data_IF_970984776442
#
_entry.id   IF_970984776442
#
_cell.length_a   1.000
_cell.length_b   1.000
_cell.length_c   1.000
_cell.angle_alpha   90.00
_cell.angle_beta   90.00
_cell.angle_gamma   90.00
#
_symmetry.space_group_name_H-M   'P 1'
#
loop_
_entity.id
_entity.type
_entity.pdbx_description
1 polymer ?
#
# COMPACT_ATOMS: atom_id res chain seq x y z
N UNK A 1 15.36 -12.18 90.19
CA UNK A 1 14.00 -11.52 90.50
C UNK A 1 14.62 -10.10 90.18
N UNK A 2 14.41 -9.33 89.49
CA UNK A 2 13.66 -8.14 89.02
C UNK A 2 13.26 -7.59 87.75
N UNK A 3 12.02 -7.99 88.00
CA UNK A 3 11.20 -7.18 87.11
C UNK A 3 11.83 -4.88 86.54
N UNK A 4 11.76 -5.72 85.29
CA UNK A 4 11.89 -4.10 84.34
C UNK A 4 10.71 -3.98 83.49
N UNK A 5 10.20 -3.07 84.12
CA UNK A 5 8.83 -2.75 83.20
C UNK A 5 9.17 -1.36 82.60
N UNK A 6 9.23 -2.18 81.53
CA UNK A 6 9.72 -0.60 80.32
C UNK A 6 8.10 0.00 79.73
N UNK A 7 7.80 1.08 80.22
CA UNK A 7 6.76 2.28 79.74
C UNK A 7 7.33 2.83 77.94
N UNK A 8 6.62 2.51 77.42
CA UNK A 8 6.80 3.36 75.82
C UNK A 8 6.33 4.86 76.34
N UNK A 9 7.73 5.52 75.75
CA UNK A 9 7.41 7.20 75.88
C UNK A 9 6.47 7.58 74.59
N UNK A 10 5.39 8.78 75.18
CA UNK A 10 4.49 8.97 74.29
C UNK A 10 4.95 10.00 73.37
N UNK A 11 4.92 9.60 71.83
CA UNK A 11 5.00 10.57 71.05
C UNK A 11 4.19 11.32 70.43
N UNK A 12 4.45 13.05 70.78
CA UNK A 12 3.50 13.62 70.17
C UNK A 12 3.07 14.16 68.71
N UNK A 13 1.93 14.10 68.61
CA UNK A 13 1.61 14.08 67.03
C UNK A 13 2.18 15.88 66.34
N UNK A 14 3.10 15.34 65.38
CA UNK A 14 3.19 16.47 65.04
C UNK A 14 2.07 17.54 64.13
N UNK A 15 2.28 19.01 64.37
CA UNK A 15 1.55 20.12 63.48
C UNK A 15 1.18 19.40 62.03
N UNK A 16 0.18 19.23 61.62
CA UNK A 16 -0.88 19.36 60.56
C UNK A 16 -0.47 20.45 59.82
N UNK A 17 -0.08 19.89 58.26
CA UNK A 17 0.52 21.30 57.16
C UNK A 17 -0.65 22.06 56.95
N UNK A 18 0.43 22.97 57.00
CA UNK A 18 -0.51 24.49 56.55
C UNK A 18 -1.02 24.45 54.95
N UNK A 19 -2.92 24.51 54.87
CA UNK A 19 -3.38 24.23 53.64
C UNK A 19 -2.45 25.23 52.44
N UNK A 20 -2.44 25.58 51.52
CA UNK A 20 -2.28 26.55 50.86
C UNK A 20 -2.93 27.91 50.41
N UNK A 21 -3.13 28.80 50.50
CA UNK A 21 -4.70 30.11 50.51
C UNK A 21 -4.76 29.39 49.52
N UNK A 22 -5.70 28.77 48.96
CA UNK A 22 -6.82 28.99 47.63
C UNK A 22 -6.60 30.22 46.61
N UNK A 23 -6.93 31.45 47.42
CA UNK A 23 -7.40 32.45 46.60
C UNK A 23 -6.10 32.76 45.37
N UNK A 24 -4.58 32.39 46.09
CA UNK A 24 -3.54 33.09 45.59
C UNK A 24 -3.70 31.91 43.77
N UNK A 25 -3.76 30.61 44.05
CA UNK A 25 -3.82 29.75 43.05
C UNK A 25 -4.50 30.08 41.97
N UNK A 26 -6.00 30.53 42.50
CA UNK A 26 -6.68 31.05 41.62
C UNK A 26 -6.50 32.12 40.77
N UNK A 27 -6.16 32.96 41.49
CA UNK A 27 -5.75 34.36 40.97
C UNK A 27 -4.74 34.25 39.76
N UNK A 28 -3.42 33.50 39.77
CA UNK A 28 -2.22 33.11 39.07
C UNK A 28 -3.44 31.92 38.12
N UNK A 29 -3.85 31.23 38.19
CA UNK A 29 -5.06 30.50 36.76
C UNK A 29 -5.53 31.71 36.17
N UNK A 30 -6.30 32.63 36.74
CA UNK A 30 -7.02 33.03 36.11
C UNK A 30 -6.12 34.47 35.19
N UNK A 31 -4.52 34.75 35.46
CA UNK A 31 -3.85 35.61 34.41
C UNK A 31 -3.19 34.90 33.66
N UNK A 32 -3.22 33.53 33.69
CA UNK A 32 -2.46 32.53 32.71
C UNK A 32 -3.57 32.51 31.55
N UNK A 33 -5.18 32.35 32.28
CA UNK A 33 -5.80 32.20 31.12
C UNK A 33 -6.34 33.65 30.33
N UNK A 34 -6.11 34.59 30.83
CA UNK A 34 -6.76 36.51 30.61
C UNK A 34 -5.58 36.37 29.43
N UNK A 35 -3.96 36.02 29.90
CA UNK A 35 -2.85 36.38 29.08
C UNK A 35 -2.87 35.00 27.86
N UNK A 36 -2.72 34.22 28.51
CA UNK A 36 -3.01 33.18 27.24
C UNK A 36 -4.02 33.93 25.65
N UNK A 37 -5.35 33.63 26.27
CA UNK A 37 -6.18 33.70 25.60
C UNK A 37 -6.26 35.51 24.95
N UNK A 38 -5.67 36.42 25.39
CA UNK A 38 -5.01 37.88 24.73
C UNK A 38 -3.88 37.36 23.85
N UNK A 39 -2.97 36.85 24.04
CA UNK A 39 -1.95 36.39 23.42
C UNK A 39 -2.54 35.89 21.81
N UNK A 40 -3.23 34.26 22.16
CA UNK A 40 -3.96 33.71 21.11
C UNK A 40 -4.77 34.91 20.15
N UNK A 41 -5.68 35.52 20.78
CA UNK A 41 -6.65 36.32 20.01
C UNK A 41 -5.68 37.64 19.15
N UNK A 42 -4.71 38.29 19.58
CA UNK A 42 -3.43 38.69 18.81
C UNK A 42 -2.78 38.14 17.81
N UNK A 43 -2.60 36.58 17.88
CA UNK A 43 -1.66 35.79 16.42
C UNK A 43 -3.38 35.76 15.53
N UNK A 44 -4.08 35.66 16.62
CA UNK A 44 -5.57 35.33 15.16
C UNK A 44 -5.78 37.01 14.87
N UNK A 45 -5.50 38.09 15.53
CA UNK A 45 -5.75 38.97 15.02
C UNK A 45 -4.63 39.83 13.59
N UNK A 46 -3.26 39.33 14.13
CA UNK A 46 -2.22 39.64 12.90
C UNK A 46 -2.20 38.10 11.62
N UNK A 47 -2.60 37.23 11.95
CA UNK A 47 -2.91 36.35 10.69
C UNK A 47 -4.12 36.94 9.81
N UNK A 48 -5.16 37.24 10.66
CA UNK A 48 -6.29 37.92 9.75
C UNK A 48 -5.99 39.16 9.30
N UNK A 49 -5.21 40.41 9.53
CA UNK A 49 -4.44 41.46 8.76
C UNK A 49 -3.32 41.60 8.66
N UNK A 50 -2.32 40.86 8.56
CA UNK A 50 -1.16 40.86 7.34
C UNK A 50 -1.31 39.30 7.27
N UNK A 51 -1.83 39.23 6.32
CA UNK A 51 -1.58 38.19 5.08
C UNK A 51 -0.06 38.16 4.73
N UNK A 52 0.63 37.20 5.11
CA UNK A 52 1.84 36.85 4.75
C UNK A 52 1.37 37.40 3.11
N UNK A 53 2.72 38.19 2.53
CA UNK A 53 2.61 38.46 1.47
C UNK A 53 3.32 37.09 0.59
N UNK A 54 2.73 36.61 0.06
CA UNK A 54 4.23 35.21 -0.97
C UNK A 54 5.35 36.62 -1.55
N UNK A 55 6.28 35.93 -0.62
CA UNK A 55 7.97 36.12 -1.49
C UNK A 55 7.72 36.56 -2.61
N UNK A 56 7.58 37.79 -3.76
CA UNK A 56 7.52 37.79 -4.72
C UNK A 56 8.91 37.54 -5.20
N UNK A 57 10.11 37.56 -4.88
CA UNK A 57 11.56 37.70 -5.19
C UNK A 57 12.02 36.44 -5.18
N UNK A 58 11.07 35.40 -5.33
CA UNK A 58 11.67 34.08 -5.64
C UNK A 58 11.74 34.22 -7.25
N UNK A 59 12.80 34.88 -7.55
CA UNK A 59 13.41 34.46 -8.99
C UNK A 59 12.59 32.98 -9.52
N UNK A 60 11.87 33.42 -10.25
CA UNK A 60 10.94 32.15 -11.08
C UNK A 60 12.49 31.36 -11.45
N UNK A 61 12.82 30.32 -11.51
CA UNK A 61 14.03 29.17 -11.82
C UNK A 61 13.23 29.06 -13.40
N UNK A 62 14.54 28.43 -14.02
CA UNK A 62 13.83 28.12 -15.41
C UNK A 62 12.81 27.07 -15.35
N UNK A 63 11.99 27.76 -16.30
CA UNK A 63 10.71 26.34 -16.29
C UNK A 63 11.63 25.46 -16.59
N UNK A 64 11.17 24.37 -16.18
CA UNK A 64 11.18 23.11 -16.05
C UNK A 64 10.68 22.71 -17.22
N UNK A 65 11.38 22.76 -18.71
CA UNK A 65 10.46 22.77 -19.45
C UNK A 65 9.83 20.79 -19.02
N UNK A 66 8.76 20.51 -19.10
CA UNK A 66 8.40 19.40 -19.07
C UNK A 66 8.58 18.48 -20.23
N UNK A 67 9.54 17.41 -19.52
CA UNK A 67 9.95 16.19 -20.62
C UNK A 67 8.95 15.73 -21.08
N UNK A 68 8.83 15.66 -22.66
CA UNK A 68 7.81 14.58 -23.08
C UNK A 68 7.47 13.59 -22.08
N UNK A 69 6.45 13.55 -21.84
CA UNK A 69 6.10 11.95 -21.40
C UNK A 69 5.80 10.92 -22.45
N UNK A 70 6.89 9.96 -22.66
CA UNK A 70 6.63 8.94 -24.02
C UNK A 70 5.55 8.14 -23.62
N UNK A 71 4.70 7.91 -23.97
CA UNK A 71 3.98 6.37 -23.65
C UNK A 71 4.90 5.10 -23.74
N UNK A 72 4.33 3.92 -22.68
CA UNK A 72 5.38 3.02 -22.91
C UNK A 72 3.80 2.06 -23.37
N UNK A 73 4.60 0.73 -24.06
CA UNK A 73 3.76 -0.59 -24.24
C UNK A 73 3.44 -1.05 -22.67
N UNK A 74 1.47 -1.55 -22.58
CA UNK A 74 1.83 -2.22 -21.21
C UNK A 74 1.32 -3.51 -20.88
N UNK A 75 1.74 -4.42 -21.77
CA UNK A 75 1.79 -5.64 -22.07
C UNK A 75 3.40 -6.29 -22.07
N UNK A 76 3.00 -7.53 -21.77
CA UNK A 76 4.31 -8.36 -21.25
C UNK A 76 5.31 -8.14 -22.37
N UNK A 77 4.67 -8.27 -23.13
CA UNK A 77 5.82 -9.01 -24.38
C UNK A 77 5.32 -7.95 -25.34
N UNK A 78 6.67 -7.21 -26.15
CA UNK A 78 6.71 -6.04 -27.27
C UNK A 78 5.97 -6.46 -28.04
N UNK A 79 6.64 -7.21 -28.61
CA UNK A 79 5.62 -8.52 -29.76
C UNK A 79 5.68 -9.78 -29.72
N UNK A 80 4.14 -9.90 -29.26
CA UNK A 80 3.69 -11.70 -28.92
C UNK A 80 3.55 -12.23 -30.04
N UNK A 81 4.38 -13.41 -29.85
CA UNK A 81 4.42 -14.41 -31.31
C UNK A 81 2.78 -14.96 -31.28
N UNK A 82 1.87 -15.06 -30.26
CA UNK A 82 0.75 -15.49 -29.84
C UNK A 82 -0.31 -14.42 -30.21
N UNK A 83 -1.70 -14.76 -30.17
CA UNK A 83 -2.72 -13.69 -30.14
C UNK A 83 -4.00 -14.77 -30.14
N UNK A 84 -4.86 -14.48 -28.60
CA UNK A 84 -6.04 -14.92 -27.96
C UNK A 84 -7.12 -14.86 -28.82
N UNK A 85 -7.60 -16.07 -29.58
CA UNK A 85 -8.67 -16.14 -30.27
C UNK A 85 -9.95 -16.82 -29.42
N UNK A 86 -11.05 -15.70 -29.23
CA UNK A 86 -12.20 -16.45 -28.83
C UNK A 86 -12.80 -17.59 -29.69
N UNK A 87 -13.30 -18.56 -28.60
CA UNK A 87 -14.23 -19.66 -29.12
C UNK A 87 -15.70 -18.84 -29.38
N UNK A 88 -16.67 -19.55 -30.69
CA UNK A 88 -18.21 -18.54 -30.81
C UNK A 88 -19.30 -19.77 -29.91
N UNK A 89 -18.30 -20.87 -29.48
CA UNK A 89 -19.64 -21.72 -28.70
C UNK A 89 -19.31 -21.88 -27.22
N UNK A 90 -18.75 -20.54 -26.40
CA UNK A 90 -18.41 -19.97 -25.21
C UNK A 90 -19.32 -19.00 -24.67
N UNK A 91 -20.45 -19.08 -23.63
CA UNK A 91 -21.34 -17.55 -23.35
C UNK A 91 -19.94 -16.75 -23.19
N UNK A 92 -20.81 -15.42 -23.08
CA UNK A 92 -20.09 -14.20 -21.98
C UNK A 92 -19.81 -14.63 -20.87
N UNK A 93 -18.22 -14.57 -19.93
CA UNK A 93 -18.15 -14.31 -18.34
C UNK A 93 -19.57 -13.61 -18.12
N UNK A 94 -20.02 -13.59 -16.70
CA UNK A 94 -21.06 -13.14 -16.19
C UNK A 94 -20.09 -12.97 -14.57
N UNK A 95 -19.87 -12.33 -13.97
CA UNK A 95 -19.48 -12.03 -12.21
C UNK A 95 -20.29 -11.17 -11.72
N UNK A 96 -21.63 -11.50 -11.19
CA UNK A 96 -22.75 -10.57 -10.82
C UNK A 96 -22.17 -9.79 -9.25
N UNK A 97 -21.55 -10.75 -8.68
CA UNK A 97 -20.52 -10.44 -7.49
C UNK A 97 -19.89 -9.43 -7.28
N UNK A 98 -19.26 -8.76 -8.31
CA UNK A 98 -17.88 -8.08 -8.71
C UNK A 98 -18.66 -6.59 -8.93
N UNK A 99 -18.16 -5.83 -8.81
CA UNK A 99 -18.76 -4.43 -8.75
C UNK A 99 -17.80 -4.17 -10.40
N UNK A 100 -16.77 -4.39 -10.94
CA UNK A 100 -16.18 -4.51 -11.64
C UNK A 100 -15.35 -5.45 -12.05
N UNK A 101 -14.99 -6.15 -13.17
CA UNK A 101 -14.20 -7.05 -13.52
C UNK A 101 -13.27 -7.15 -15.02
N UNK A 102 -11.90 -7.46 -15.18
CA UNK A 102 -11.16 -7.63 -16.48
C UNK A 102 -10.69 -8.34 -16.47
N UNK A 103 -10.30 -8.95 -17.56
CA UNK A 103 -9.56 -10.47 -17.91
C UNK A 103 -8.80 -9.99 -19.03
N UNK A 104 -7.63 -10.03 -18.80
CA UNK A 104 -6.58 -9.52 -19.55
C UNK A 104 -5.63 -10.54 -20.48
N UNK A 105 -5.14 -10.33 -21.95
CA UNK A 105 -4.11 -11.58 -22.35
C UNK A 105 -3.21 -10.42 -21.85
N UNK A 106 -1.83 -11.35 -21.19
CA UNK A 106 -1.40 -10.42 -20.44
C UNK A 106 -0.10 -9.73 -21.55
N UNK A 107 0.52 -10.85 -22.16
CA UNK A 107 1.50 -11.01 -23.46
C UNK A 107 1.00 -10.08 -24.80
N UNK A 108 0.11 -9.63 -24.93
CA UNK A 108 -1.00 -9.06 -25.76
C UNK A 108 -1.34 -7.44 -25.71
N UNK A 109 -1.67 -7.29 -24.51
CA UNK A 109 -2.54 -6.43 -23.37
C UNK A 109 -3.56 -6.25 -24.09
N UNK A 110 -4.73 -7.54 -24.70
CA UNK A 110 -6.20 -7.56 -25.09
C UNK A 110 -7.07 -8.03 -23.94
N UNK A 111 -7.85 -6.99 -24.21
CA UNK A 111 -9.26 -7.45 -22.74
C UNK A 111 -10.03 -8.20 -23.72
N UNK A 112 -9.52 -9.45 -22.65
CA UNK A 112 -10.59 -10.98 -22.91
C UNK A 112 -12.03 -10.87 -22.90
N UNK A 113 -12.51 -10.38 -21.73
CA UNK A 113 -13.87 -10.00 -21.17
C UNK A 113 -13.43 -8.55 -20.21
N UNK A 114 -14.66 -8.07 -19.72
CA UNK A 114 -14.94 -7.27 -19.10
C UNK A 114 -16.27 -6.84 -18.76
N UNK A 115 -16.65 -6.50 -17.29
CA UNK A 115 -17.87 -5.52 -16.99
C UNK A 115 -17.45 -4.53 -16.01
N UNK A 116 -18.23 -3.40 -16.20
CA UNK A 116 -18.04 -2.23 -15.42
C UNK A 116 -16.09 -2.05 -15.35
N UNK A 117 -15.16 -2.20 -16.73
CA UNK A 117 -13.90 -2.66 -16.18
C UNK A 117 -13.09 -0.99 -16.35
N UNK A 118 -14.10 -0.10 -16.91
CA UNK A 118 -13.29 1.08 -16.85
C UNK A 118 -13.88 2.07 -16.01
N UNK A 119 -14.64 1.62 -14.82
CA UNK A 119 -15.20 2.19 -13.77
C UNK A 119 -14.40 2.59 -12.84
N UNK A 120 -13.90 3.82 -12.08
CA UNK A 120 -13.27 4.45 -11.32
C UNK A 120 -13.76 3.65 -9.76
N UNK A 121 -12.52 3.24 -9.38
CA UNK A 121 -13.14 2.68 -7.51
C UNK A 121 -11.66 2.90 -7.13
N UNK A 122 -11.72 2.85 -5.91
CA UNK A 122 -10.53 2.75 -4.76
C UNK A 122 -10.06 1.33 -5.17
N UNK A 123 -9.24 1.11 -4.92
CA UNK A 123 -8.42 -0.52 -5.55
C UNK A 123 -7.93 -0.86 -4.27
N UNK A 124 -7.80 0.15 -2.75
CA UNK A 124 -6.93 -0.31 -1.75
C UNK A 124 -5.46 -1.47 -2.31
N UNK A 125 -5.05 -1.79 -1.70
CA UNK A 125 -3.53 -2.82 -1.81
C UNK A 125 -3.23 -3.49 -3.40
N UNK A 126 -4.13 -3.13 -3.77
CA UNK A 126 -3.63 -3.41 -5.37
C UNK A 126 -3.14 -2.26 -6.04
N UNK A 127 -2.61 -1.44 -5.36
CA UNK A 127 -1.79 0.14 -5.57
C UNK A 127 -0.13 -0.59 -5.52
N UNK A 128 -0.09 -1.38 -4.96
CA UNK A 128 1.07 -1.93 -4.41
C UNK A 128 1.99 -2.58 -5.67
N UNK A 129 0.91 -3.01 -6.48
CA UNK A 129 1.72 -3.38 -8.45
C UNK A 129 2.76 -1.98 -8.88
N UNK A 130 1.66 -0.95 -8.76
CA UNK A 130 2.87 0.41 -9.13
C UNK A 130 3.92 0.37 -8.20
N UNK A 131 4.06 0.36 -6.70
CA UNK A 131 4.97 0.34 -5.81
C UNK A 131 6.41 -0.48 -6.49
N UNK A 132 5.66 -1.73 -6.66
CA UNK A 132 6.48 -2.56 -6.89
C UNK A 132 7.45 -2.71 -8.46
N UNK A 133 6.56 -2.29 -9.60
CA UNK A 133 7.09 -1.90 -10.39
C UNK A 133 8.15 -0.57 -10.45
N UNK A 134 7.58 0.43 -9.54
CA UNK A 134 8.79 1.37 -9.76
C UNK A 134 10.23 0.93 -8.59
N UNK A 135 9.88 0.22 -7.88
CA UNK A 135 10.81 -0.19 -7.16
C UNK A 135 11.46 -1.38 -7.84
N UNK A 136 11.48 -2.17 -8.71
CA UNK A 136 12.24 -2.71 -10.30
C UNK A 136 12.81 -1.77 -10.82
N UNK A 137 12.12 -0.73 -10.78
CA UNK A 137 12.64 0.28 -12.22
C UNK A 137 13.92 1.71 -11.81
N UNK A 138 13.63 1.62 -10.22
CA UNK A 138 14.72 2.09 -9.53
C UNK A 138 15.61 1.92 -9.01
N UNK A 139 15.06 0.80 -8.22
CA UNK A 139 16.35 0.42 -6.98
C UNK A 139 17.34 -0.71 -8.37
N UNK A 140 18.29 -0.48 -8.60
CA UNK A 140 19.23 -1.35 -9.10
C UNK A 140 20.05 -2.79 -8.34
N UNK A 141 20.58 -2.70 -6.99
CA UNK A 141 20.24 -3.44 -6.60
C UNK A 141 18.88 -3.88 -5.22
N UNK A 142 18.40 -4.76 -5.20
CA UNK A 142 18.13 -4.92 -4.01
C UNK A 142 18.24 -5.12 -3.12
N UNK A 143 19.27 -5.66 -2.87
CA UNK A 143 20.21 -5.85 -1.62
C UNK A 143 20.54 -4.91 -1.05
N UNK A 144 20.47 -3.50 -1.37
CA UNK A 144 20.92 -2.42 -0.59
C UNK A 144 20.40 -1.91 0.76
N UNK A 145 20.69 -1.39 1.75
CA UNK A 145 19.64 -1.53 2.97
C UNK A 145 19.05 0.07 2.97
N UNK A 146 17.35 -0.46 3.23
CA UNK A 146 16.76 0.44 3.78
C UNK A 146 16.35 0.91 4.90
N UNK A 147 16.67 2.50 5.20
CA UNK A 147 16.48 2.52 7.07
C UNK A 147 14.98 3.06 7.40
N UNK A 148 14.45 2.24 8.35
CA UNK A 148 13.24 2.54 8.45
C UNK A 148 13.23 3.59 9.51
N UNK A 149 12.02 4.69 9.54
CA UNK A 149 12.16 5.67 10.80
C UNK A 149 10.61 5.33 10.96
N UNK A 150 9.93 6.77 11.99
CA UNK A 150 8.96 6.56 12.50
C UNK A 150 7.27 6.41 11.57
N UNK A 151 7.50 6.76 10.92
CA UNK A 151 6.43 6.90 9.29
C UNK A 151 5.82 5.30 9.04
N UNK A 152 6.98 4.88 8.85
CA UNK A 152 6.56 3.37 8.50
C UNK A 152 6.22 2.46 9.99
N UNK A 153 6.64 3.29 10.99
CA UNK A 153 6.23 1.63 12.22
C UNK A 153 5.16 2.20 12.35
N UNK A 154 4.65 3.74 12.07
CA UNK A 154 3.11 4.08 12.65
C UNK A 154 2.03 3.88 12.20
N UNK A 155 2.25 3.82 10.54
CA UNK A 155 1.09 3.79 9.71
C UNK A 155 0.38 1.94 9.87
N UNK A 156 -1.31 2.49 9.48
CA UNK A 156 -2.22 1.49 9.63
C UNK A 156 -2.32 0.64 8.78
N UNK A 157 -2.98 -0.60 9.62
CA UNK A 157 -3.53 -1.41 8.61
C UNK A 157 -2.53 -3.08 9.11
N UNK A 158 -2.40 -3.51 7.84
CA UNK A 158 -1.34 -4.59 7.29
C UNK A 158 0.19 -4.19 7.64
N UNK A 159 1.34 -4.83 8.24
CA UNK A 159 2.40 -4.68 9.00
C UNK A 159 3.45 -5.83 8.43
N UNK A 160 4.78 -5.18 8.21
CA UNK A 160 5.52 -6.43 8.76
C UNK A 160 5.56 -7.16 10.07
N UNK A 161 5.55 -8.66 9.78
CA UNK A 161 5.17 -9.31 11.36
C UNK A 161 3.70 -9.22 11.55
N UNK A 162 3.13 -8.36 10.97
CA UNK A 162 1.39 -8.51 11.60
C UNK A 162 0.67 -8.67 10.10
N UNK A 163 0.14 -9.63 10.28
CA UNK A 163 -0.59 -10.04 8.68
C UNK A 163 -2.15 -9.41 9.06
N UNK A 164 -2.28 -9.05 9.81
CA UNK A 164 -3.71 -8.12 10.19
C UNK A 164 -3.92 -6.83 11.19
N UNK A 165 -4.53 -6.06 10.80
CA UNK A 165 -4.59 -4.79 12.09
C UNK A 165 -4.87 -5.53 12.91
N UNK A 166 -4.07 -4.86 14.63
CA UNK A 166 -3.52 -5.90 15.41
C UNK A 166 -3.77 -6.64 15.56
N UNK A 167 -3.02 -7.90 14.91
CA UNK A 167 -2.55 -8.91 14.98
C UNK A 167 -1.70 -9.50 14.37
N UNK A 168 -0.16 -9.68 15.42
CA UNK A 168 1.04 -9.82 15.03
C UNK A 168 1.32 -11.07 15.39
N UNK A 169 2.14 -12.28 14.33
CA UNK A 169 2.60 -13.40 14.62
C UNK A 169 4.56 -13.17 14.74
N UNK A 170 4.90 -11.94 14.78
CA UNK A 170 6.76 -12.01 14.93
C UNK A 170 6.99 -10.35 14.86
N UNK A 171 7.46 -9.96 15.19
CA UNK A 171 8.06 -8.65 15.55
C UNK A 171 7.76 -7.43 14.43
N UNK A 172 7.12 -6.47 14.77
CA UNK A 172 7.00 -5.46 13.40
C UNK A 172 8.44 -4.89 13.27
N UNK A 173 8.23 -4.11 12.37
CA UNK A 173 9.83 -3.21 11.75
C UNK A 173 9.81 -1.97 12.90
N UNK A 174 10.66 -1.77 13.38
CA UNK A 174 11.61 -0.50 14.79
C UNK A 174 12.18 0.70 13.88
N UNK A 175 11.88 1.43 14.43
CA UNK A 175 12.54 2.75 14.55
C UNK A 175 14.29 2.58 14.21
N UNK A 176 15.13 2.37 13.20
CA UNK A 176 16.17 2.52 12.70
C UNK A 176 16.87 1.11 12.76
N UNK A 177 16.07 0.31 12.32
CA UNK A 177 15.81 -0.92 11.83
C UNK A 177 15.94 -0.92 10.13
N UNK A 178 17.22 -1.65 10.15
CA UNK A 178 17.83 -1.63 8.90
C UNK A 178 17.66 -3.05 8.02
N UNK A 179 16.89 -2.88 6.87
CA UNK A 179 16.18 -3.71 6.13
C UNK A 179 16.88 -3.44 4.14
N UNK A 180 16.78 -4.92 3.84
CA UNK A 180 17.41 -4.51 2.14
C UNK A 180 15.74 -4.59 1.60
N UNK A 181 16.05 -3.82 0.04
CA UNK A 181 14.51 -3.52 -0.36
C UNK A 181 13.66 -4.86 -0.96
N UNK A 182 15.10 -5.89 -0.87
CA UNK A 182 14.33 -7.12 -1.42
C UNK A 182 13.57 -7.38 -0.33
N UNK A 183 13.75 -7.69 0.93
CA UNK A 183 12.79 -8.21 1.65
C UNK A 183 11.44 -7.19 2.02
N UNK A 184 11.88 -6.40 2.24
CA UNK A 184 10.76 -5.05 2.23
C UNK A 184 9.79 -5.14 0.76
N UNK A 185 10.22 -5.59 -0.71
CA UNK A 185 9.54 -5.83 -1.44
C UNK A 185 8.52 -7.27 -1.56
N UNK A 186 9.62 -8.49 -1.11
CA UNK A 186 8.67 -9.35 -0.69
C UNK A 186 7.93 -9.47 0.43
N UNK A 187 7.76 -8.79 1.51
CA UNK A 187 6.80 -7.98 2.66
C UNK A 187 5.33 -7.58 1.93
N UNK A 188 5.57 -6.85 0.75
CA UNK A 188 5.10 -5.83 0.65
C UNK A 188 3.90 -6.80 -0.33
N UNK A 189 4.65 -7.68 -1.65
CA UNK A 189 4.12 -8.53 -2.07
C UNK A 189 3.21 -9.77 -1.17
N UNK A 190 3.78 -10.45 -0.56
CA UNK A 190 2.90 -11.35 0.20
C UNK A 190 1.87 -11.00 1.13
N UNK A 191 2.45 -10.08 2.34
CA UNK A 191 2.01 -9.78 3.41
C UNK A 191 0.92 -8.71 3.02
N UNK A 192 1.35 -8.36 1.95
CA UNK A 192 0.74 -6.35 2.06
C UNK A 192 1.12 -5.67 2.38
N UNK A 193 2.19 -5.07 3.18
CA UNK A 193 2.40 -5.04 4.38
C UNK A 193 2.97 -3.53 3.64
N UNK A 194 2.05 -2.27 4.66
CA UNK A 194 2.02 -0.96 4.46
C UNK A 194 3.85 -0.29 4.74
N UNK A 195 4.00 -0.53 5.94
CA UNK A 195 5.26 0.24 6.60
C UNK A 195 6.04 -0.56 5.20
N UNK A 196 6.41 -1.33 4.46
CA UNK A 196 7.04 -1.75 3.36
C UNK A 196 6.91 -0.65 2.10
N UNK A 197 5.77 -1.27 2.12
CA UNK A 197 5.35 0.20 1.18
C UNK A 197 5.92 1.60 0.82
N UNK A 198 5.56 2.15 1.90
CA UNK A 198 5.83 3.77 2.68
C UNK A 198 7.62 3.64 2.83
N UNK A 199 8.24 2.53 3.35
CA UNK A 199 9.39 2.28 3.06
C UNK A 199 10.29 2.36 1.57
N UNK A 200 9.68 1.75 1.32
CA UNK A 200 10.72 1.50 -0.57
C UNK A 200 10.15 3.37 -1.20
N UNK A 201 9.14 3.53 -0.94
CA UNK A 201 8.34 4.52 -1.78
C UNK A 201 9.35 5.61 -0.87
N UNK A 202 9.71 6.08 0.16
CA UNK A 202 10.48 6.73 0.65
C UNK A 202 12.32 6.80 0.32
N UNK A 203 12.36 5.61 0.27
CA UNK A 203 14.23 5.45 0.16
C UNK A 203 13.96 5.78 -1.68
N UNK A 204 13.21 5.85 -2.79
CA UNK A 204 13.60 6.07 -3.87
C UNK A 204 12.84 7.77 -4.23
N UNK A 205 11.95 8.12 -3.47
CA UNK A 205 11.64 9.39 -3.53
C UNK A 205 12.03 10.43 -2.39
N UNK A 206 12.27 10.22 -1.00
CA UNK A 206 12.58 11.23 -0.38
C UNK A 206 11.30 11.22 0.30
N UNK A 207 10.24 10.61 0.15
CA UNK A 207 9.07 11.00 0.86
C UNK A 207 7.55 10.40 0.27
N UNK A 208 6.57 10.29 1.12
CA UNK A 208 5.55 9.78 0.05
C UNK A 208 4.69 10.59 -0.63
N UNK A 209 4.71 11.63 -0.99
CA UNK A 209 4.26 12.59 -1.51
C UNK A 209 5.02 12.33 -2.97
N UNK A 210 6.19 12.77 -2.54
CA UNK A 210 7.25 12.59 -4.29
C UNK A 210 7.46 11.03 -4.86
N UNK A 211 6.96 10.03 -3.68
CA UNK A 211 6.72 8.67 -4.49
C UNK A 211 5.49 8.35 -5.13
N UNK A 212 4.31 9.56 -4.73
CA UNK A 212 2.79 9.49 -5.39
C UNK A 212 3.29 10.62 -6.66
N UNK A 213 3.95 11.18 -6.48
CA UNK A 213 4.37 12.01 -7.88
C UNK A 213 4.48 10.59 -9.16
N UNK A 214 5.70 10.09 -8.61
CA UNK A 214 6.37 8.99 -9.35
C UNK A 214 5.64 7.62 -10.10
N UNK A 215 4.44 7.41 -9.08
CA UNK A 215 3.20 6.92 -9.41
C UNK A 215 2.60 7.18 -10.44
N UNK A 216 1.90 8.66 -10.33
CA UNK A 216 1.41 9.18 -11.16
C UNK A 216 1.65 9.42 -12.27
N UNK A 217 3.04 9.85 -12.77
CA UNK A 217 3.73 9.68 -13.55
C UNK A 217 3.96 8.75 -14.33
N UNK A 218 4.12 7.79 -14.02
CA UNK A 218 4.01 6.17 -14.32
C UNK A 218 2.68 5.89 -15.21
N UNK A 219 1.99 6.27 -13.95
CA UNK A 219 0.10 5.73 -14.88
C UNK A 219 0.00 6.76 -16.07
N UNK A 220 0.43 8.04 -16.13
CA UNK A 220 0.05 8.43 -17.41
C UNK A 220 1.11 8.46 -18.45
N UNK A 221 2.29 7.35 -18.03
CA UNK A 221 3.62 7.08 -19.21
C UNK A 221 2.34 5.78 -19.78
N UNK A 222 1.71 5.11 -18.86
CA UNK A 222 1.54 3.65 -19.14
C UNK A 222 -0.06 3.99 -20.01
N UNK A 223 -0.15 5.67 -20.14
CA UNK A 223 -1.85 5.74 -20.70
C UNK A 223 -3.11 5.03 -19.63
N UNK A 224 -2.91 5.60 -18.02
CA UNK A 224 -3.86 5.15 -17.36
C UNK A 224 -4.56 5.71 -17.54
N UNK A 225 -5.87 6.09 -17.73
CA UNK A 225 -6.50 7.42 -17.77
C UNK A 225 -7.99 7.41 -16.85
N UNK A 226 -8.12 5.81 -16.25
CA UNK A 226 -8.85 5.96 -14.57
C UNK A 226 -8.06 5.48 -13.69
N UNK A 227 -6.60 6.05 -13.43
CA UNK A 227 -5.83 5.78 -12.37
C UNK A 227 -5.59 6.84 -11.90
N UNK A 228 -5.57 7.33 -10.47
CA UNK A 228 -5.08 8.05 -9.58
C UNK A 228 -4.70 7.75 -8.43
N UNK A 229 -2.95 7.25 -8.12
CA UNK A 229 -2.75 6.94 -7.14
C UNK A 229 -2.40 8.15 -5.93
N UNK A 230 -2.99 8.19 -4.27
CA UNK A 230 -2.49 8.79 -3.30
C UNK A 230 -1.72 8.65 -2.49
N UNK A 231 -1.11 7.03 -2.56
CA UNK A 231 -0.05 6.65 -1.34
C UNK A 231 0.67 5.50 -2.10
N UNK A 232 1.78 5.03 -1.59
CA UNK A 232 2.61 3.94 -2.22
C UNK A 232 1.75 2.34 -1.52
N UNK A 233 1.23 2.63 -0.64
CA UNK A 233 0.58 1.64 -0.14
C UNK A 233 -1.22 1.63 -0.43
N UNK A 234 -1.59 2.65 -0.52
CA UNK A 234 -3.07 2.26 -1.06
C UNK A 234 -4.28 2.25 0.01
N UNK A 235 -3.36 2.82 0.99
CA UNK A 235 -4.45 3.87 2.14
C UNK A 235 -4.62 5.00 1.62
N UNK A 236 -6.07 5.59 1.54
CA UNK A 236 -6.77 6.17 0.98
C UNK A 236 -6.76 7.18 2.29
N UNK A 237 -5.97 8.53 2.22
CA UNK A 237 -6.39 9.82 2.81
C UNK A 237 -7.73 10.19 3.61
N UNK A 238 -7.70 9.89 4.78
CA UNK A 238 -8.91 10.49 5.31
C UNK A 238 -9.66 11.33 5.07
N UNK A 239 -10.93 11.42 4.49
CA UNK A 239 -11.45 12.46 3.98
C UNK A 239 -11.13 13.01 2.43
N UNK A 240 -10.75 12.24 1.54
CA UNK A 240 -9.83 12.22 0.28
C UNK A 240 -10.04 10.88 -0.19
N UNK A 241 -11.03 10.05 0.37
CA UNK A 241 -10.84 8.79 -0.45
C UNK A 241 -11.41 8.60 -1.87
N UNK A 242 -11.98 9.48 -2.49
CA UNK A 242 -12.40 9.77 -4.01
C UNK A 242 -11.20 10.21 -4.81
N UNK A 243 -10.28 10.67 -4.36
CA UNK A 243 -9.28 10.95 -4.94
C UNK A 243 -8.49 9.87 -5.57
N UNK A 244 -8.53 8.84 -5.09
CA UNK A 244 -7.72 7.71 -4.74
C UNK A 244 -8.30 6.57 -5.62
N UNK A 245 -8.15 6.24 -6.97
CA UNK A 245 -8.95 5.39 -7.81
C UNK A 245 -8.21 4.56 -8.78
N UNK A 246 -8.51 3.77 -9.07
CA UNK A 246 -8.28 2.98 -10.37
C UNK A 246 -9.25 2.69 -11.47
N UNK A 247 -9.21 1.16 -12.34
CA UNK A 247 -10.43 0.87 -12.85
C UNK A 247 -9.83 -1.06 -12.84
N UNK A 248 -10.58 -1.84 -13.42
CA UNK A 248 -10.09 -2.94 -13.05
C UNK A 248 -9.25 -2.83 -14.74
N UNK A 249 -9.63 -2.47 -15.57
CA UNK A 249 -9.09 -2.51 -16.28
C UNK A 249 -7.09 -1.97 -16.78
N UNK A 250 -7.67 -0.96 -15.88
CA UNK A 250 -5.96 -0.04 -15.97
C UNK A 250 -5.43 -0.99 -14.97
N UNK A 251 -5.72 -1.67 -13.64
CA UNK A 251 -4.81 -2.18 -12.83
C UNK A 251 -4.57 -3.81 -13.74
N UNK A 252 -5.40 -4.16 -14.27
CA UNK A 252 -4.68 -5.54 -15.51
C UNK A 252 -3.84 -5.35 -16.49
N UNK A 253 -3.61 -4.18 -17.18
CA UNK A 253 -2.58 -3.55 -17.48
C UNK A 253 -1.05 -3.20 -16.71
N UNK A 254 -1.07 -2.55 -15.33
CA UNK A 254 -0.63 -2.61 -14.33
C UNK A 254 0.10 -4.11 -14.45
N UNK A 255 -0.52 -4.93 -13.80
CA UNK A 255 -0.22 -6.30 -13.85
C UNK A 255 0.54 -6.66 -14.86
N UNK A 256 -0.17 -6.46 -16.17
CA UNK A 256 0.62 -7.46 -17.32
C UNK A 256 2.15 -6.72 -17.72
N UNK A 257 1.93 -5.38 -17.28
CA UNK A 257 3.31 -4.83 -17.41
C UNK A 257 4.46 -5.14 -16.54
N UNK A 258 3.96 -5.48 -15.24
CA UNK A 258 4.73 -6.18 -14.01
C UNK A 258 4.89 -7.46 -14.50
N UNK A 259 4.83 -8.05 -15.20
CA UNK A 259 5.12 -9.72 -15.91
C UNK A 259 6.58 -9.33 -16.81
N UNK A 260 7.36 -8.16 -16.43
CA UNK A 260 8.56 -8.15 -17.34
C UNK A 260 9.51 -8.40 -16.49
N UNK A 261 8.72 -8.49 -15.27
CA UNK A 261 10.06 -8.18 -13.64
C UNK A 261 9.47 -9.99 -13.05
N UNK A 262 10.35 -10.32 -13.58
CA UNK A 262 9.88 -12.30 -12.83
C UNK A 262 10.15 -12.36 -11.33
N UNK A 263 10.78 -10.88 -10.88
CA UNK A 263 11.34 -11.02 -9.09
C UNK A 263 9.56 -10.89 -8.93
N UNK A 264 8.98 -9.86 -9.23
CA UNK A 264 7.76 -10.04 -8.21
C UNK A 264 6.93 -10.97 -8.16
N UNK A 265 6.62 -11.76 -9.55
CA UNK A 265 5.55 -13.06 -9.76
C UNK A 265 6.27 -14.17 -9.05
N UNK A 266 7.92 -14.29 -8.96
CA UNK A 266 8.39 -15.40 -7.97
C UNK A 266 7.94 -15.08 -6.28
N UNK A 267 8.07 -13.48 -6.04
CA UNK A 267 7.83 -13.58 -4.64
C UNK A 267 6.46 -13.30 -4.46
N UNK A 268 5.08 -13.49 -4.68
CA UNK A 268 3.94 -13.66 -5.08
C UNK A 268 3.49 -15.38 -4.49
N UNK A 269 4.68 -16.22 -5.33
CA UNK A 269 4.44 -17.56 -5.07
C UNK A 269 5.64 -18.11 -4.05
N UNK A 270 6.08 -17.09 -2.97
CA UNK A 270 6.56 -17.68 -1.83
C UNK A 270 5.29 -18.12 -0.79
N UNK A 271 5.96 -19.23 0.36
CA UNK A 271 5.39 -20.27 0.88
C UNK A 271 5.25 -19.40 2.05
N UNK A 272 3.89 -19.94 2.84
CA UNK A 272 3.81 -19.30 3.97
C UNK A 272 4.90 -19.44 5.13
N UNK A 273 4.89 -18.59 5.88
CA UNK A 273 5.76 -18.79 7.40
C UNK A 273 7.24 -18.54 6.68
N UNK A 274 7.71 -17.56 5.17
CA UNK A 274 8.57 -16.97 4.88
C UNK A 274 9.18 -15.79 6.08
N UNK A 275 10.65 -16.21 6.25
CA UNK A 275 11.31 -15.35 7.20
C UNK A 275 12.27 -14.49 6.45
N UNK A 276 12.16 -13.16 6.55
CA UNK A 276 13.52 -11.72 6.86
C UNK A 276 13.59 -11.53 7.74
N UNK A 277 14.80 -10.75 7.05
CA UNK A 277 15.91 -10.83 8.73
C UNK A 277 16.18 -9.02 8.52
N UNK A 278 16.43 -8.52 9.74
CA UNK A 278 16.99 -7.14 9.38
C UNK A 278 18.78 -7.21 9.00
N UNK A 279 19.57 -6.36 8.54
CA UNK A 279 20.87 -6.27 7.83
C UNK A 279 21.72 -6.42 8.73
N UNK A 280 21.60 -6.65 9.73
CA UNK A 280 22.51 -7.15 11.27
C UNK A 280 22.15 -8.55 11.38
N UNK A 281 21.05 -9.12 11.10
CA UNK A 281 20.77 -10.57 11.16
C UNK A 281 19.96 -10.42 12.47
N UNK A 282 20.10 -9.29 13.50
CA UNK A 282 19.42 -9.39 14.69
C UNK A 282 17.58 -9.73 14.91
N UNK A 283 16.77 -9.27 13.75
CA UNK A 283 15.54 -9.25 13.92
C UNK A 283 15.26 -10.00 12.75
N UNK A 284 14.56 -11.34 12.95
CA UNK A 284 13.70 -11.97 12.19
C UNK A 284 12.20 -11.42 12.02
N UNK A 285 11.56 -11.26 11.21
CA UNK A 285 10.43 -11.21 10.71
C UNK A 285 9.43 -12.51 10.09
N UNK A 286 8.30 -12.95 10.27
CA UNK A 286 7.27 -13.98 9.39
C UNK A 286 6.69 -13.37 8.20
N UNK A 287 6.34 -13.31 7.76
CA UNK A 287 5.69 -12.91 6.05
C UNK A 287 4.64 -14.17 6.22
N UNK A 288 3.25 -14.19 5.91
CA UNK A 288 2.07 -15.09 5.57
C UNK A 288 1.40 -14.16 4.05
N UNK A 289 1.48 -15.05 3.38
CA UNK A 289 1.10 -14.65 2.08
C UNK A 289 -0.50 -14.46 1.93
N UNK A 290 -1.23 -13.85 1.78
CA UNK A 290 -2.26 -12.89 1.49
C UNK A 290 -2.99 -13.86 0.48
N UNK A 291 -2.40 -14.89 -0.65
CA UNK A 291 -3.16 -15.18 -1.55
C UNK A 291 -3.26 -16.46 -1.17
N UNK A 292 -5.16 -16.89 -0.83
CA UNK A 292 -5.89 -18.29 -0.45
C UNK A 292 -6.00 -19.46 -1.47
N UNK A 293 -5.32 -19.11 -2.74
CA UNK A 293 -5.65 -20.26 -4.09
C UNK A 293 -4.39 -20.32 -4.45
N UNK A 294 -3.20 -19.81 -4.07
CA UNK A 294 -1.94 -20.09 -4.66
C UNK A 294 -1.58 -21.74 -4.99
N UNK A 295 -2.30 -22.33 -4.04
CA UNK A 295 -1.75 -23.91 -4.23
C UNK A 295 -3.10 -24.51 -4.54
N UNK A 296 -4.16 -23.83 -4.51
CA UNK A 296 -5.30 -24.70 -4.79
C UNK A 296 -5.69 -24.98 -6.22
N UNK A 297 -5.30 -23.77 -7.36
CA UNK A 297 -5.40 -23.67 -8.34
C UNK A 297 -4.25 -24.31 -9.64
N UNK A 298 -4.17 -24.77 -10.13
CA UNK A 298 -2.71 -25.27 -11.07
C UNK A 298 -3.07 -23.75 -12.08
N UNK A 299 -1.48 -23.60 -12.00
CA UNK A 299 -0.74 -22.87 -13.20
C UNK A 299 -0.68 -20.82 -12.66
N UNK A 300 -1.43 -21.16 -11.21
CA UNK A 300 -1.53 -19.65 -10.73
C UNK A 300 0.27 -19.24 -10.43
N UNK A 301 0.30 -18.10 -11.19
CA UNK A 301 1.12 -17.34 -10.59
C UNK A 301 1.92 -16.73 -8.94
N UNK A 302 0.26 -16.01 -9.00
CA UNK A 302 0.38 -15.27 -7.65
C UNK A 302 -0.77 -14.07 -7.93
N UNK A 303 -0.82 -13.67 -6.50
CA UNK A 303 -1.77 -12.01 -6.80
C UNK A 303 -1.76 -11.29 -5.53
N UNK A 304 -2.54 -10.52 -6.08
CA UNK A 304 -2.40 -9.63 -4.95
C UNK A 304 -3.71 -9.07 -4.50
N UNK A 305 -4.26 -9.17 -3.30
CA UNK A 305 -5.14 -8.65 -2.44
C UNK A 305 -5.25 -7.37 -2.18
N UNK A 306 -6.97 -6.81 -2.18
CA UNK A 306 -7.35 -5.96 -1.83
C UNK A 306 -8.36 -5.80 -0.65
N UNK A 307 -8.34 -4.66 0.15
CA UNK A 307 -9.63 -4.14 0.96
C UNK A 307 -9.45 -3.37 1.71
N UNK A 308 -10.29 -2.16 1.81
CA UNK A 308 -10.98 -0.85 2.92
C UNK A 308 -11.78 -0.95 2.58
N UNK A 309 -12.85 0.01 3.87
CA UNK A 309 -14.00 -0.01 4.15
C UNK A 309 -14.50 0.67 2.69
N UNK A 310 -13.65 1.95 1.80
CA UNK A 310 -14.02 2.15 0.53
C UNK A 310 -14.14 1.47 -0.42
N UNK A 311 -13.03 0.21 -0.75
CA UNK A 311 -12.74 -0.11 -1.44
C UNK A 311 -13.53 -1.54 -1.84
N UNK A 312 -14.22 -1.99 -0.78
CA UNK A 312 -14.31 -3.28 -0.86
C UNK A 312 -13.47 -4.30 -0.67
N UNK A 313 -13.98 -5.64 -1.07
CA UNK A 313 -12.31 -6.95 -1.31
C UNK A 313 -12.71 -6.89 -2.93
N UNK A 314 -11.11 -6.75 -2.99
CA UNK A 314 -10.74 -6.85 -5.05
C UNK A 314 -9.57 -7.84 -4.64
N UNK A 315 -8.83 -8.33 -5.81
CA UNK A 315 -8.31 -9.49 -6.12
C UNK A 315 -7.73 -8.85 -7.57
N UNK A 316 -6.37 -9.21 -7.56
CA UNK A 316 -5.53 -9.30 -8.79
C UNK A 316 -4.73 -10.80 -8.63
N UNK A 317 -5.16 -11.76 -9.99
CA UNK A 317 -4.82 -12.45 -10.37
C UNK A 317 -3.93 -12.89 -11.40
N UNK A 318 -2.66 -13.51 -11.69
CA UNK A 318 -1.62 -14.02 -12.65
C UNK A 318 -2.11 -15.54 -12.86
N UNK A 319 -1.95 -16.18 -13.87
CA UNK A 319 -2.46 -17.24 -14.35
C UNK A 319 -1.78 -17.41 -15.66
N UNK A 320 -1.24 -18.75 -15.37
CA UNK A 320 -0.71 -19.42 -16.68
C UNK A 320 -1.60 -20.59 -17.37
N UNK A 321 -1.56 -20.24 -18.72
CA UNK A 321 -2.12 -22.04 -19.03
C UNK A 321 -0.94 -23.21 -19.07
N UNK A 322 -1.79 -24.17 -19.01
CA UNK A 322 -0.59 -25.61 -19.07
C UNK A 322 0.62 -25.75 -19.62
N UNK A 323 0.81 -24.71 -20.49
CA UNK A 323 2.05 -24.88 -21.39
C UNK A 323 2.73 -23.66 -20.61
N UNK A 324 2.71 -22.87 -19.74
CA UNK A 324 3.28 -21.98 -19.28
C UNK A 324 3.31 -20.76 -20.22
N UNK A 325 2.93 -20.78 -21.58
CA UNK A 325 3.13 -20.40 -22.71
C UNK A 325 2.43 -18.70 -22.96
N UNK A 326 1.18 -19.00 -22.07
CA UNK A 326 0.08 -17.70 -22.10
C UNK A 326 -0.12 -17.56 -21.11
N UNK A 327 -0.53 -16.13 -20.51
CA UNK A 327 -0.66 -16.00 -19.29
C UNK A 327 -1.80 -14.42 -19.38
N UNK A 328 -2.45 -14.93 -18.11
CA UNK A 328 -3.79 -13.81 -18.11
C UNK A 328 -3.62 -12.71 -16.66
N UNK A 329 -3.99 -12.03 -16.53
CA UNK A 329 -4.00 -11.15 -15.70
C UNK A 329 -5.96 -11.11 -15.21
N UNK A 330 -6.12 -11.52 -14.31
CA UNK A 330 -8.11 -11.23 -13.99
C UNK A 330 -7.95 -10.24 -12.96
N UNK A 331 -8.58 -9.11 -12.64
CA UNK A 331 -9.06 -8.83 -11.82
C UNK A 331 -10.22 -8.26 -11.31
N UNK A 332 -10.75 -8.26 -9.79
CA UNK A 332 -12.17 -8.35 -9.47
C UNK A 332 -11.97 -6.87 -8.69
N UNK A 333 -13.19 -6.31 -8.67
CA UNK A 333 -13.14 -5.32 -7.74
C UNK A 333 -15.01 -5.25 -6.99
N UNK A 334 -14.45 -5.05 -5.46
CA UNK A 334 -15.84 -5.00 -4.39
C UNK A 334 -16.47 -5.97 -5.01
N UNK A 335 -15.78 -7.60 -4.77
CA UNK A 335 -16.58 -8.69 -5.11
C UNK A 335 -16.38 -9.49 -3.65
N UNK A 336 -17.12 -9.59 -2.99
CA UNK A 336 -16.96 -10.49 -1.64
C UNK A 336 -16.67 -11.94 -1.67
N UNK A 337 -17.26 -12.32 -2.91
CA UNK A 337 -16.77 -13.83 -3.57
C UNK A 337 -15.63 -14.01 -4.07
N UNK A 338 -14.74 -13.11 -4.25
CA UNK A 338 -13.99 -13.02 -5.16
C UNK A 338 -12.97 -14.57 -5.13
N UNK A 339 -12.43 -15.36 -4.22
CA UNK A 339 -12.27 -16.82 -4.43
C UNK A 339 -12.98 -17.88 -5.01
N UNK A 340 -14.51 -17.49 -5.10
CA UNK A 340 -14.83 -18.55 -6.40
C UNK A 340 -14.86 -17.71 -6.99
N UNK A 341 -15.21 -16.24 -7.98
CA UNK A 341 -15.27 -15.89 -9.01
C UNK A 341 -14.37 -16.00 -9.41
N UNK A 342 -12.92 -15.74 -9.10
CA UNK A 342 -11.66 -15.91 -9.52
C UNK A 342 -11.23 -17.51 -10.23
N UNK A 343 -12.04 -18.23 -9.68
CA UNK A 343 -11.93 -19.88 -10.23
C UNK A 343 -12.61 -19.96 -11.46
N UNK A 344 -14.06 -19.31 -11.66
CA UNK A 344 -15.01 -19.13 -12.68
C UNK A 344 -14.48 -18.67 -13.73
N UNK A 345 -13.67 -17.37 -13.50
CA UNK A 345 -13.01 -16.87 -14.16
C UNK A 345 -12.07 -17.27 -14.79
N UNK A 346 -11.13 -17.77 -13.82
CA UNK A 346 -9.82 -18.69 -14.60
C UNK A 346 -10.13 -19.76 -15.73
N UNK A 347 -11.32 -20.68 -15.20
CA UNK A 347 -11.85 -22.01 -16.20
C UNK A 347 -12.74 -21.67 -17.00
N UNK A 348 -12.96 -20.10 -17.15
CA UNK A 348 -14.04 -19.94 -18.13
C UNK A 348 -12.84 -19.31 -19.45
N UNK A 349 -11.73 -18.70 -19.32
CA UNK A 349 -10.79 -17.78 -19.90
C UNK A 349 -10.08 -19.26 -20.85
N UNK A 350 -9.60 -20.24 -20.23
CA UNK A 350 -8.84 -21.05 -20.78
C UNK A 350 -9.71 -22.18 -21.89
N UNK A 351 -11.24 -22.05 -21.15
CA UNK A 351 -12.08 -22.60 -22.47
C UNK A 351 -12.54 -22.05 -23.29
N UNK A 352 -12.83 -20.31 -23.14
CA UNK A 352 -12.85 -19.62 -24.29
C UNK A 352 -12.14 -19.28 -25.35
N UNK A 353 -11.15 -19.31 -24.97
CA UNK A 353 -9.70 -18.68 -25.56
C UNK A 353 -8.68 -19.88 -25.88
N UNK A 354 -7.96 -19.51 -27.12
CA UNK A 354 -7.12 -20.39 -27.61
C UNK A 354 -5.87 -19.35 -28.36
N UNK A 355 -4.96 -20.00 -28.03
CA UNK A 355 -3.71 -19.00 -28.56
C UNK A 355 -3.04 -19.09 -30.03
N UNK A 356 -3.44 -18.74 -31.11
CA UNK A 356 -2.56 -18.34 -32.21
C UNK A 356 -1.56 -17.71 -32.77
N UNK A 357 -0.88 -18.59 -33.57
CA UNK A 357 0.47 -17.98 -33.65
C UNK A 357 -0.28 -16.89 -34.95
N UNK A 358 1.07 -15.75 -34.33
CA UNK A 358 0.58 -14.39 -35.73
C UNK A 358 0.95 -15.27 -36.75
N UNK A 359 0.70 -15.09 -38.54
CA UNK A 359 0.61 -15.37 -39.60
C UNK A 359 2.44 -14.23 -39.80
#
# INVERSE_FOLDING_TARGET
>A
MRDITYLPKRFDPAPPPQKPKRGFLLLLLIVIIIGGGSYLLYRYYEWCHNPVQPDTNQSAGPAVEMEKIEPIKVQAVDNPEYQPVRSDKMPDLVIPTAHAFAVVDADSGKILAGNHETDQKQIASLTKMMTAILTMEKIKDLDESVDIDDEEVYIEGTKIGCPRSGYCISPRLRIGERISARSLLQAMLMNSANDAAIALGKHIAGSQDGFTDLMNQKAEQMELTDTHFCTPSGLEPDGRESECYSSAADIARIAAYSMRFDTIWKMFGYPNNSEIRSIDGGISHTLINSDMVLNDIPNVMGGKTGFTPAAGYSLLMGVSDATHLHRVVIVLLDDPYRWQDIRAAIDWTFKAYSWEKQR
#
